data_IF_721806773228
#
_entry.id   IF_721806773228
#
_cell.length_a   1.000
_cell.length_b   1.000
_cell.length_c   1.000
_cell.angle_alpha   90.00
_cell.angle_beta   90.00
_cell.angle_gamma   90.00
#
_symmetry.space_group_name_H-M   'P 1'
#
loop_
_entity.id
_entity.type
_entity.pdbx_description
1 polymer ?
#
# COMPACT_ATOMS: atom_id res chain seq x y z
N UNK A 1 8.94 -23.23 -32.82
CA UNK A 1 9.65 -21.46 -32.21
C UNK A 1 8.47 -21.38 -31.58
N UNK A 2 9.17 -21.43 -30.55
CA UNK A 2 7.93 -20.99 -28.87
C UNK A 2 8.10 -19.45 -28.84
N UNK A 3 8.00 -18.30 -29.93
CA UNK A 3 7.89 -16.49 -29.32
C UNK A 3 7.53 -16.25 -28.00
N UNK A 4 8.83 -16.20 -27.24
CA UNK A 4 8.65 -15.69 -25.08
C UNK A 4 8.49 -14.49 -25.83
N UNK A 5 7.12 -13.97 -25.67
CA UNK A 5 6.48 -12.54 -25.56
C UNK A 5 7.19 -12.33 -24.00
N UNK A 6 8.31 -11.26 -24.38
CA UNK A 6 8.86 -10.75 -23.24
C UNK A 6 8.27 -9.57 -22.32
N UNK A 7 7.87 -10.18 -21.37
CA UNK A 7 7.17 -9.40 -20.59
C UNK A 7 7.86 -8.51 -19.45
N UNK A 8 8.80 -7.68 -20.11
CA UNK A 8 10.12 -6.77 -19.07
C UNK A 8 9.50 -5.38 -19.85
N UNK A 9 10.31 -4.17 -19.38
CA UNK A 9 10.17 -2.73 -18.95
C UNK A 9 11.32 -2.61 -19.54
N UNK A 10 11.66 -1.59 -20.14
CA UNK A 10 12.42 -0.34 -20.39
C UNK A 10 12.41 0.35 -18.69
N UNK A 11 13.62 0.22 -17.76
CA UNK A 11 13.31 0.81 -16.67
C UNK A 11 13.73 2.55 -17.04
N UNK A 12 13.28 3.66 -16.42
CA UNK A 12 13.61 4.66 -17.05
C UNK A 12 14.67 5.65 -16.28
N UNK A 13 15.16 4.77 -15.04
CA UNK A 13 15.93 5.52 -13.83
C UNK A 13 17.09 4.22 -14.47
N UNK A 14 17.13 2.74 -15.09
CA UNK A 14 18.48 2.74 -14.83
C UNK A 14 19.13 2.26 -16.33
N UNK A 15 17.92 2.65 -17.81
CA UNK A 15 17.48 2.65 -19.22
C UNK A 15 18.17 1.20 -19.34
N UNK A 16 18.31 0.20 -18.42
CA UNK A 16 18.24 -1.32 -18.89
C UNK A 16 16.66 -1.81 -18.88
N UNK A 17 16.98 -3.02 -19.73
CA UNK A 17 16.09 -4.13 -19.74
C UNK A 17 15.54 -4.93 -18.61
N UNK A 18 14.51 -5.23 -17.37
CA UNK A 18 14.21 -5.62 -16.77
C UNK A 18 13.44 -6.88 -17.59
N UNK A 19 13.83 -7.96 -17.26
CA UNK A 19 13.05 -9.15 -18.03
C UNK A 19 11.56 -9.68 -17.29
N UNK A 20 11.31 -8.85 -15.58
CA UNK A 20 10.13 -9.22 -14.85
C UNK A 20 9.79 -7.55 -14.24
N UNK A 21 8.35 -7.71 -14.27
CA UNK A 21 7.83 -6.15 -13.71
C UNK A 21 7.41 -6.26 -12.06
N UNK A 22 7.99 -5.42 -11.15
CA UNK A 22 7.79 -5.37 -10.34
C UNK A 22 6.13 -5.43 -9.77
N UNK A 23 6.00 -6.44 -9.16
CA UNK A 23 4.52 -6.65 -8.33
C UNK A 23 3.78 -5.82 -7.53
N UNK A 24 4.94 -5.04 -6.67
CA UNK A 24 4.32 -4.79 -5.33
C UNK A 24 5.35 -3.72 -5.41
N UNK A 25 4.79 -2.23 -5.21
CA UNK A 25 5.32 -0.83 -4.46
C UNK A 25 4.59 -0.54 -3.69
N UNK A 26 5.19 0.50 -2.86
CA UNK A 26 5.07 0.92 -1.55
C UNK A 26 5.69 2.47 -1.43
N UNK A 27 5.32 2.63 0.08
CA UNK A 27 6.03 3.72 0.95
C UNK A 27 6.53 3.26 2.30
N UNK A 28 7.81 3.59 2.49
CA UNK A 28 8.26 3.33 3.56
C UNK A 28 7.44 3.83 4.65
N UNK A 29 6.99 5.03 4.75
CA UNK A 29 6.05 6.10 5.63
C UNK A 29 5.13 6.68 5.52
N UNK A 30 4.31 6.79 5.92
CA UNK A 30 2.76 7.43 5.97
C UNK A 30 3.42 8.81 5.28
N UNK A 31 2.72 9.50 4.07
CA UNK A 31 2.77 10.88 3.57
C UNK A 31 3.01 12.08 4.48
N UNK A 32 1.80 11.68 5.54
CA UNK A 32 1.95 12.72 6.68
C UNK A 32 3.28 12.93 7.65
N UNK A 33 4.28 12.07 7.53
CA UNK A 33 5.40 12.14 8.05
C UNK A 33 6.75 13.03 7.58
N UNK A 34 5.94 13.48 6.34
CA UNK A 34 7.24 14.61 5.26
C UNK A 34 6.28 15.76 5.68
N UNK A 35 5.50 16.48 6.86
CA UNK A 35 5.05 16.97 7.02
C UNK A 35 5.93 17.80 7.88
N UNK A 36 6.40 16.70 8.63
CA UNK A 36 7.30 16.89 9.60
C UNK A 36 9.05 17.49 9.68
N UNK A 37 8.99 18.59 10.17
CA UNK A 37 10.72 18.76 10.23
C UNK A 37 11.88 17.98 10.54
N UNK A 38 12.93 17.42 9.57
CA UNK A 38 13.78 16.66 9.82
C UNK A 38 14.55 16.46 10.91
N UNK A 39 14.51 17.60 12.08
CA UNK A 39 15.14 17.90 13.17
C UNK A 39 14.22 17.49 14.29
N UNK A 40 12.67 17.42 13.84
CA UNK A 40 11.86 17.26 15.08
C UNK A 40 10.91 15.90 15.21
N UNK A 41 11.83 14.89 13.78
CA UNK A 41 11.38 13.60 13.93
C UNK A 41 11.36 12.72 14.68
N UNK A 42 12.66 12.93 15.72
CA UNK A 42 13.33 11.88 16.52
C UNK A 42 12.32 12.21 17.76
N UNK A 43 11.72 13.51 17.69
CA UNK A 43 11.23 13.76 18.67
C UNK A 43 9.75 13.19 18.79
N UNK A 44 8.81 13.52 17.68
CA UNK A 44 7.84 13.63 17.26
C UNK A 44 6.99 12.35 16.30
N UNK A 45 7.66 11.48 16.03
CA UNK A 45 7.38 10.10 15.15
C UNK A 45 8.22 9.00 15.88
N UNK A 46 7.10 8.14 16.37
CA UNK A 46 7.41 6.88 16.78
C UNK A 46 6.87 6.05 15.26
N UNK A 47 8.37 5.64 14.77
CA UNK A 47 8.01 4.72 13.32
C UNK A 47 8.61 3.31 13.26
N UNK A 48 7.97 2.65 13.02
CA UNK A 48 8.28 0.88 12.79
C UNK A 48 8.01 0.42 11.32
N UNK A 49 8.24 -0.72 11.37
CA UNK A 49 8.07 -1.35 10.02
C UNK A 49 6.21 -1.24 9.67
N UNK A 50 5.49 -1.36 10.43
CA UNK A 50 3.99 -1.88 10.84
C UNK A 50 3.13 -0.89 10.98
N UNK A 51 3.66 -0.20 12.34
CA UNK A 51 3.07 0.94 12.59
C UNK A 51 3.70 2.08 12.83
N UNK A 52 2.90 3.37 12.41
CA UNK A 52 3.83 5.22 13.02
C UNK A 52 2.60 5.80 13.78
N UNK A 53 3.61 6.58 14.72
CA UNK A 53 2.53 7.20 15.00
C UNK A 53 3.21 8.89 14.87
N UNK A 54 2.69 9.79 15.24
CA UNK A 54 2.71 10.89 15.27
C UNK A 54 2.24 11.92 16.02
N UNK A 55 2.93 12.67 17.26
CA UNK A 55 2.58 13.37 18.06
C UNK A 55 1.61 13.14 18.79
N UNK A 56 1.84 11.19 19.45
CA UNK A 56 0.67 10.56 20.30
C UNK A 56 -0.71 10.51 19.65
N UNK A 57 -0.96 11.67 18.63
CA UNK A 57 -2.64 11.79 18.34
C UNK A 57 -2.46 11.14 16.89
N UNK A 58 -1.73 11.02 15.78
CA UNK A 58 -2.22 10.22 14.37
C UNK A 58 -1.66 8.85 14.25
N UNK A 59 -2.40 8.29 13.89
CA UNK A 59 -2.15 6.51 14.60
C UNK A 59 -2.31 6.01 13.21
N UNK A 60 -0.84 5.23 12.56
CA UNK A 60 -0.99 4.47 10.83
C UNK A 60 -0.61 3.33 11.04
N UNK A 61 -1.12 2.76 10.50
CA UNK A 61 -1.18 0.84 10.01
C UNK A 61 -0.53 0.88 8.81
N UNK A 62 0.43 -0.11 8.40
CA UNK A 62 0.61 -0.58 7.10
C UNK A 62 0.36 -1.65 7.28
N UNK A 63 -0.41 -1.56 5.31
CA UNK A 63 -1.76 -2.78 5.13
C UNK A 63 -1.14 -2.74 3.37
N UNK A 64 -2.19 -3.87 2.49
CA UNK A 64 -1.67 -4.09 1.29
C UNK A 64 -3.21 -3.63 0.90
N UNK A 65 -3.13 -2.87 -0.69
CA UNK A 65 -4.10 -2.68 -1.33
C UNK A 65 -3.68 -3.67 -2.47
N UNK A 66 -4.18 -5.19 -2.67
CA UNK A 66 -4.44 -6.11 -3.58
C UNK A 66 -5.38 -5.74 -4.66
N UNK A 67 -4.68 -5.79 -6.42
CA UNK A 67 -5.38 -5.64 -7.13
C UNK A 67 -5.11 -6.78 -7.73
N UNK A 68 -6.19 -7.84 -8.67
CA UNK A 68 -6.26 -8.64 -9.33
C UNK A 68 -5.61 -8.41 -10.54
N UNK A 69 -4.76 -9.23 -11.24
CA UNK A 69 -4.29 -9.51 -12.48
C UNK A 69 -5.05 -10.62 -13.37
N UNK A 70 -5.79 -10.22 -14.04
CA UNK A 70 -6.50 -10.42 -14.90
C UNK A 70 -5.55 -11.30 -16.09
N UNK A 71 -4.91 -11.42 -16.42
CA UNK A 71 -3.92 -12.18 -16.69
C UNK A 71 -2.38 -12.71 -16.52
N UNK A 72 -2.11 -12.89 -14.89
CA UNK A 72 -1.04 -12.88 -14.31
C UNK A 72 -1.59 -14.19 -13.41
N UNK A 73 -0.62 -14.95 -12.58
CA UNK A 73 -0.72 -15.63 -11.72
C UNK A 73 -0.99 -15.19 -10.19
N UNK A 74 -0.79 -13.57 -9.52
CA UNK A 74 -0.98 -13.22 -8.47
C UNK A 74 -1.60 -11.88 -8.47
N UNK A 75 -2.28 -11.56 -7.86
CA UNK A 75 -2.13 -9.76 -7.47
C UNK A 75 -1.19 -8.89 -7.38
N UNK A 76 -1.59 -7.88 -8.23
CA UNK A 76 -0.44 -6.81 -7.84
C UNK A 76 -0.48 -5.78 -6.81
N UNK A 77 0.09 -5.42 -6.18
CA UNK A 77 0.35 -4.79 -4.58
C UNK A 77 0.69 -3.82 -3.85
N UNK A 78 -0.17 -2.73 -3.39
CA UNK A 78 0.38 -1.26 -2.78
C UNK A 78 0.70 -1.71 -1.71
N UNK A 79 1.68 -1.98 -0.97
CA UNK A 79 1.87 -1.28 0.11
C UNK A 79 1.81 -0.27 0.95
N UNK A 80 0.49 0.03 1.50
CA UNK A 80 0.30 1.50 1.87
C UNK A 80 -0.08 1.70 3.45
N UNK A 81 -0.01 3.07 3.76
CA UNK A 81 -0.18 3.23 5.31
C UNK A 81 -1.44 4.05 4.96
N UNK A 82 -2.10 3.54 6.41
CA UNK A 82 -4.35 4.17 6.73
C UNK A 82 -4.05 4.20 7.75
N UNK A 83 -4.73 5.17 8.12
CA UNK A 83 -4.83 6.14 9.70
C UNK A 83 -6.04 5.29 10.17
N UNK A 84 -6.11 5.21 11.88
CA UNK A 84 -6.80 4.58 12.31
C UNK A 84 -7.21 5.37 12.98
N UNK A 85 -8.51 5.63 14.00
CA UNK A 85 -8.45 6.30 14.84
C UNK A 85 -8.04 5.61 16.53
N UNK A 86 -7.52 6.40 17.25
CA UNK A 86 -6.50 6.01 18.76
C UNK A 86 -7.48 4.34 19.06
N UNK A 87 -8.45 4.46 18.95
CA UNK A 87 -9.55 3.64 19.82
C UNK A 87 -9.60 2.34 19.00
N UNK A 88 -9.27 2.41 17.54
CA UNK A 88 -8.87 1.58 16.70
C UNK A 88 -7.54 0.85 16.22
N UNK A 89 -6.86 1.70 16.37
CA UNK A 89 -4.92 1.69 17.24
C UNK A 89 -4.76 0.99 17.80
N UNK A 90 -5.12 1.07 18.91
CA UNK A 90 -5.18 0.31 20.30
C UNK A 90 -6.05 -1.14 20.10
N UNK A 91 -6.54 -1.32 19.73
CA UNK A 91 -7.47 -2.39 19.42
C UNK A 91 -6.04 -3.36 18.44
N UNK A 92 -5.97 -2.98 17.52
CA UNK A 92 -4.71 -3.40 16.53
C UNK A 92 -3.49 -3.60 17.17
N UNK A 93 -3.11 -2.90 17.77
CA UNK A 93 -2.13 -3.45 18.83
C UNK A 93 -2.17 -4.93 19.97
N UNK A 94 -2.82 -4.28 20.50
CA UNK A 94 -3.54 -5.34 21.74
C UNK A 94 -3.47 -6.92 21.32
N UNK A 95 -4.11 -7.19 19.75
CA UNK A 95 -4.39 -8.22 18.85
C UNK A 95 -3.46 -8.47 17.81
N UNK A 96 -2.41 -7.98 17.80
CA UNK A 96 -1.23 -7.98 16.76
C UNK A 96 -0.96 -9.61 17.05
N UNK A 97 -0.33 -9.86 17.97
CA UNK A 97 0.39 -11.13 18.21
C UNK A 97 -0.66 -12.13 18.32
N UNK A 98 -1.85 -12.10 18.57
CA UNK A 98 -2.99 -12.82 18.80
C UNK A 98 -3.74 -13.74 17.34
N UNK A 99 -3.00 -15.07 18.00
CA UNK A 99 -3.62 -16.47 16.97
C UNK A 99 -5.41 -16.27 16.82
N UNK A 100 -5.64 -16.02 15.62
CA UNK A 100 -6.80 -15.87 15.24
C UNK A 100 -7.84 -14.60 15.60
N UNK A 101 -6.65 -13.50 15.36
CA UNK A 101 -7.11 -11.97 15.34
C UNK A 101 -8.16 -11.99 14.03
N UNK A 102 -8.08 -12.38 13.15
CA UNK A 102 -9.03 -12.03 11.72
C UNK A 102 -10.54 -12.29 12.13
N UNK A 103 -10.98 -13.44 13.24
CA UNK A 103 -12.19 -13.92 13.65
C UNK A 103 -12.51 -12.64 14.79
N UNK A 104 -12.18 -12.34 15.86
CA UNK A 104 -11.88 -11.85 16.62
C UNK A 104 -12.24 -10.01 16.04
N UNK A 105 -11.13 -9.19 15.46
CA UNK A 105 -11.52 -8.12 15.34
C UNK A 105 -12.54 -7.66 13.60
N UNK A 106 -13.66 -7.32 13.70
CA UNK A 106 -14.16 -6.45 12.57
C UNK A 106 -13.69 -5.54 12.13
N UNK A 107 -13.65 -5.50 10.58
CA UNK A 107 -13.13 -4.14 9.83
C UNK A 107 -13.00 -2.95 10.47
N UNK A 108 -11.88 -2.51 9.91
CA UNK A 108 -12.17 -0.67 10.80
C UNK A 108 -11.86 -0.08 9.69
N UNK A 109 -13.15 1.06 9.65
CA UNK A 109 -12.60 2.00 8.97
C UNK A 109 -10.99 3.20 9.30
N UNK A 110 -10.72 3.61 7.64
CA UNK A 110 -9.45 4.38 7.41
C UNK A 110 -9.71 5.47 7.00
N UNK A 111 -8.51 5.55 6.32
CA UNK A 111 -8.09 6.89 5.55
C UNK A 111 -6.59 6.39 4.91
N UNK A 112 -6.92 6.32 3.97
CA UNK A 112 -5.38 5.98 2.53
C UNK A 112 -4.28 7.46 3.12
N UNK A 113 -3.05 7.10 3.87
CA UNK A 113 -2.14 8.38 3.89
C UNK A 113 -0.86 7.85 3.17
N UNK A 114 -1.23 7.17 1.90
CA UNK A 114 -0.08 7.10 1.41
C UNK A 114 -0.49 7.85 -0.12
N UNK A 115 0.88 8.56 -0.87
CA UNK A 115 0.36 9.11 -2.02
C UNK A 115 1.00 8.49 -3.20
N UNK A 116 -0.45 7.76 -4.32
CA UNK A 116 0.38 6.67 -5.30
C UNK A 116 0.39 7.53 -6.74
N UNK A 117 1.66 7.85 -7.35
CA UNK A 117 2.29 8.60 -7.88
C UNK A 117 1.75 8.82 -9.51
N UNK A 118 0.56 7.08 -9.25
CA UNK A 118 0.65 6.83 -11.21
C UNK A 118 -1.12 7.21 -10.81
N UNK A 119 -1.79 7.42 -9.72
CA UNK A 119 -3.25 7.83 -9.84
C UNK A 119 -3.87 9.20 -9.70
N UNK A 120 -4.69 9.96 -9.98
CA UNK A 120 -5.02 11.14 -8.92
C UNK A 120 -4.68 10.63 -7.64
N UNK A 121 -5.16 12.11 -7.06
CA UNK A 121 -5.21 12.19 -5.55
C UNK A 121 -5.69 10.96 -4.41
N UNK A 122 -4.75 9.99 -3.58
CA UNK A 122 -4.86 9.15 -3.80
C UNK A 122 -4.92 9.20 -2.04
N UNK A 123 -4.97 10.65 -1.13
CA UNK A 123 -4.71 10.94 0.03
C UNK A 123 -6.47 11.03 0.68
N UNK A 124 -6.22 10.03 1.64
CA UNK A 124 -7.98 10.46 2.01
C UNK A 124 -8.86 9.85 1.45
N UNK A 125 -8.41 8.47 0.66
CA UNK A 125 -9.18 8.14 0.41
C UNK A 125 -10.25 6.89 1.21
N UNK A 126 -11.62 6.75 1.33
CA UNK A 126 -12.06 5.96 2.60
C UNK A 126 -11.31 4.78 2.30
N UNK A 127 -11.09 3.78 3.64
CA UNK A 127 -11.08 2.37 3.17
C UNK A 127 -11.28 1.46 4.63
N UNK A 128 -11.85 0.92 4.28
CA UNK A 128 -11.88 -0.79 5.38
C UNK A 128 -10.49 -1.38 5.66
N UNK A 129 -10.20 -1.49 6.81
CA UNK A 129 -9.08 -2.64 7.19
C UNK A 129 -9.75 -3.69 7.35
N UNK A 130 -9.06 -4.89 6.76
CA UNK A 130 -9.26 -5.75 7.54
C UNK A 130 -7.93 -6.53 8.22
N UNK A 131 -7.87 -7.06 9.43
CA UNK A 131 -7.07 -7.47 10.12
C UNK A 131 -6.75 -9.23 9.17
N UNK A 132 -5.53 -9.88 9.23
CA UNK A 132 -5.41 -11.08 8.90
C UNK A 132 -4.61 -11.86 9.66
N UNK A 133 -4.78 -13.30 9.75
CA UNK A 133 -4.05 -13.84 10.39
C UNK A 133 -1.94 -13.49 10.81
N UNK A 134 -1.84 -13.89 11.82
CA UNK A 134 -0.45 -13.39 12.71
C UNK A 134 0.62 -13.01 11.43
N UNK A 135 1.31 -12.85 11.06
CA UNK A 135 2.22 -12.74 10.08
C UNK A 135 2.15 -12.48 8.78
N UNK A 136 0.78 -11.57 8.73
CA UNK A 136 0.21 -10.83 7.59
C UNK A 136 -0.20 -9.45 7.36
N UNK A 137 0.23 -8.68 6.82
CA UNK A 137 -0.54 -7.62 6.92
C UNK A 137 -1.89 -7.53 6.72
N UNK A 138 -2.22 -6.06 6.91
CA UNK A 138 -3.64 -6.23 6.82
C UNK A 138 -4.44 -6.04 5.60
N UNK A 139 -5.31 -6.60 4.94
CA UNK A 139 -6.00 -5.72 3.85
C UNK A 139 -6.25 -4.48 3.92
N UNK A 140 -6.50 -4.09 2.82
CA UNK A 140 -6.72 -2.23 3.01
C UNK A 140 -7.65 -2.28 1.78
N UNK A 141 -9.22 -2.19 1.62
CA UNK A 141 -10.43 -1.84 0.70
C UNK A 141 -10.41 -0.91 0.58
N UNK A 142 -10.15 -0.03 -0.57
CA UNK A 142 -11.04 0.80 -0.78
C UNK A 142 -12.95 1.58 -0.97
N UNK A 143 -13.69 2.31 -0.42
CA UNK A 143 -15.03 2.77 -0.74
C UNK A 143 -14.93 2.27 -1.98
N UNK A 144 -16.44 2.01 -2.56
CA UNK A 144 -16.23 1.38 -4.39
C UNK A 144 -16.77 2.75 -5.07
N UNK A 145 -15.70 4.10 -5.12
CA UNK A 145 -15.68 5.09 -5.95
C UNK A 145 -15.62 5.06 -7.07
N UNK A 146 -15.91 6.11 -8.11
CA UNK A 146 -15.41 6.13 -9.74
C UNK A 146 -13.46 6.23 -9.26
N UNK A 147 -13.20 6.74 -8.49
CA UNK A 147 -11.63 7.15 -8.34
C UNK A 147 -11.17 5.57 -8.84
N UNK A 148 -10.16 5.88 -10.17
CA UNK A 148 -9.27 4.92 -11.17
C UNK A 148 -8.68 3.90 -10.17
N UNK A 149 -7.92 4.02 -8.99
CA UNK A 149 -8.08 2.72 -7.94
C UNK A 149 -8.88 1.50 -7.48
N UNK A 150 -9.36 2.81 -6.66
CA UNK A 150 -10.54 1.68 -6.08
C UNK A 150 -11.81 0.87 -7.70
N UNK A 151 -11.71 1.56 -9.12
CA UNK A 151 -11.99 0.73 -10.08
C UNK A 151 -11.03 -0.63 -10.00
N UNK A 152 -9.89 -0.22 -10.49
CA UNK A 152 -8.93 -1.44 -10.68
C UNK A 152 -8.84 -2.09 -9.22
N UNK A 153 -8.70 -1.85 -7.94
CA UNK A 153 -9.20 -2.99 -6.83
C UNK A 153 -9.92 -4.24 -7.63
N UNK A 154 -11.38 -3.57 -7.21
CA UNK A 154 -12.33 -3.81 -7.71
C UNK A 154 -12.67 -4.95 -9.22
N UNK A 155 -11.47 -4.26 -10.35
CA UNK A 155 -12.32 -4.82 -11.77
C UNK A 155 -10.88 -5.42 -11.89
N UNK A 156 -10.09 -5.68 -11.81
CA UNK A 156 -8.72 -5.74 -12.22
C UNK A 156 -7.88 -5.20 -12.82
N UNK A 157 -6.80 -5.27 -13.12
CA UNK A 157 -5.80 -4.98 -14.14
C UNK A 157 -5.36 -6.48 -14.84
N UNK A 158 -4.88 -5.48 -16.37
CA UNK A 158 -3.66 -6.98 -16.75
C UNK A 158 -2.19 -6.16 -16.73
N UNK A 159 -1.74 -7.06 -17.52
CA UNK A 159 -0.33 -6.67 -16.87
C UNK A 159 0.63 -5.86 -17.88
N UNK A 160 -0.50 -5.06 -18.86
CA UNK A 160 0.35 -4.37 -19.88
C UNK A 160 -0.37 -2.58 -18.87
N UNK A 161 -1.48 -2.79 -17.98
CA UNK A 161 -0.97 -1.35 -16.56
C UNK A 161 -0.42 -1.68 -16.08
N UNK A 162 0.04 -2.88 -15.63
CA UNK A 162 1.56 -3.23 -14.38
C UNK A 162 2.37 -2.51 -15.29
N UNK A 163 2.86 -2.74 -16.21
CA UNK A 163 4.12 -2.15 -17.14
C UNK A 163 4.05 -0.95 -17.25
N UNK A 164 2.90 0.11 -17.38
CA UNK A 164 2.44 1.42 -17.36
C UNK A 164 3.11 2.19 -16.47
N UNK A 165 2.37 1.64 -15.04
CA UNK A 165 2.70 1.62 -13.70
C UNK A 165 4.11 1.63 -13.74
N UNK A 166 5.05 0.42 -14.02
CA UNK A 166 6.47 0.36 -13.75
C UNK A 166 6.97 1.33 -14.30
N UNK A 167 6.70 1.98 -15.69
CA UNK A 167 7.29 2.97 -16.46
C UNK A 167 7.36 3.91 -15.88
N UNK A 168 5.99 4.52 -15.34
CA UNK A 168 5.97 5.98 -14.18
C UNK A 168 6.61 5.96 -13.03
N UNK A 169 6.47 4.69 -11.93
CA UNK A 169 7.38 5.15 -10.87
C UNK A 169 8.78 4.41 -11.04
N UNK A 170 9.18 4.13 -12.62
CA UNK A 170 10.53 4.69 -12.07
C UNK A 170 11.46 5.55 -12.25
N UNK A 171 11.55 5.55 -10.39
CA UNK A 171 12.29 6.76 -9.75
C UNK A 171 13.29 6.30 -9.40
N UNK A 172 14.83 6.74 -9.54
CA UNK A 172 16.31 6.49 -8.81
C UNK A 172 15.94 5.99 -7.59
N UNK A 173 16.08 5.00 -6.87
CA UNK A 173 16.40 4.69 -5.92
C UNK A 173 17.89 4.93 -5.79
N UNK A 174 18.20 6.22 -5.59
CA UNK A 174 19.00 6.89 -4.54
C UNK A 174 19.75 5.91 -3.44
#
# INVERSE_FOLDING_TARGET
>A
MGSFNKRGYICRCCGQYHDELPMSYGSIVPAYYYAIPEEEREDRVDLTDDVCVIDEEYFFIRGCIEIPVLDGEGPFVWDVWVSLSESNFDKTIDYWEFEGREHELEPMFGWLSTSLPCYPDTLNLKTMVYTREVGFKPSIELEPTDHPLAIEQREGIGMSRIQEIAEELCRETE
#
